data_IF_027506532859
#
_entry.id   IF_027506532859
#
_cell.length_a   1.000
_cell.length_b   1.000
_cell.length_c   1.000
_cell.angle_alpha   90.00
_cell.angle_beta   90.00
_cell.angle_gamma   90.00
#
_symmetry.space_group_name_H-M   'P 1'
#
loop_
_entity.id
_entity.type
_entity.pdbx_description
1 polymer ?
#
# COMPACT_ATOMS: atom_id res chain seq x y z
N UNK A 1 -58.01 -14.94 18.75
CA UNK A 1 -59.34 -15.31 17.16
C UNK A 1 -58.16 -15.90 16.26
N UNK A 2 -58.34 -17.06 16.29
CA UNK A 2 -57.28 -17.87 15.48
C UNK A 2 -57.86 -17.82 14.24
N UNK A 3 -56.71 -17.88 13.23
CA UNK A 3 -56.67 -18.27 12.07
C UNK A 3 -55.59 -18.95 11.55
N UNK A 4 -55.24 -20.71 11.41
CA UNK A 4 -54.58 -20.66 10.80
C UNK A 4 -54.55 -21.16 9.17
N UNK A 5 -54.09 -20.84 8.52
CA UNK A 5 -53.68 -21.24 6.93
C UNK A 5 -53.26 -22.58 6.68
N UNK A 6 -53.19 -23.15 6.46
CA UNK A 6 -53.20 -24.74 5.42
C UNK A 6 -53.20 -24.79 3.87
N UNK A 7 -52.05 -25.13 3.95
CA UNK A 7 -52.13 -25.66 2.06
C UNK A 7 -50.91 -26.79 1.81
N UNK A 8 -51.04 -27.72 2.23
CA UNK A 8 -51.43 -28.96 0.79
C UNK A 8 -50.04 -28.78 -0.37
N UNK A 9 -49.35 -30.35 -0.18
CA UNK A 9 -48.58 -30.99 -0.86
C UNK A 9 -49.34 -30.89 -2.41
N UNK A 10 -48.39 -31.25 -3.42
CA UNK A 10 -48.20 -31.77 -4.35
C UNK A 10 -47.21 -31.73 -5.10
N UNK A 11 -47.70 -33.30 -5.43
CA UNK A 11 -45.99 -34.04 -5.78
C UNK A 11 -46.19 -33.96 -7.48
N UNK A 12 -45.39 -33.99 -8.45
CA UNK A 12 -45.29 -34.62 -9.20
C UNK A 12 -44.03 -34.08 -10.23
N UNK A 13 -42.97 -35.12 -10.84
CA UNK A 13 -42.51 -36.02 -12.24
C UNK A 13 -41.17 -35.40 -12.11
N UNK A 14 -40.19 -36.64 -12.20
CA UNK A 14 -39.06 -37.25 -12.88
C UNK A 14 -38.91 -36.74 -13.94
N UNK A 15 -38.05 -35.94 -14.56
CA UNK A 15 -37.85 -36.59 -15.78
C UNK A 15 -36.65 -36.02 -16.01
N UNK A 16 -35.78 -37.10 -15.93
CA UNK A 16 -34.25 -37.23 -16.62
C UNK A 16 -33.66 -36.64 -17.36
N UNK A 17 -32.91 -35.91 -17.66
CA UNK A 17 -32.71 -35.30 -19.01
C UNK A 17 -30.66 -35.51 -18.74
N UNK A 18 -30.38 -36.56 -19.01
CA UNK A 18 -28.92 -36.48 -19.40
C UNK A 18 -28.55 -35.44 -20.52
N UNK A 19 -28.04 -34.45 -19.93
CA UNK A 19 -27.07 -33.64 -21.34
C UNK A 19 -25.61 -33.63 -20.40
N UNK A 20 -24.89 -33.57 -20.97
CA UNK A 20 -23.26 -33.79 -20.32
C UNK A 20 -23.34 -32.82 -20.86
N UNK A 21 -22.59 -32.06 -19.49
CA UNK A 21 -21.61 -30.73 -19.80
C UNK A 21 -20.39 -30.87 -19.54
N UNK A 22 -19.82 -30.31 -20.57
CA UNK A 22 -17.96 -30.03 -20.41
C UNK A 22 -17.59 -29.02 -19.51
N UNK A 23 -17.35 -29.96 -18.43
CA UNK A 23 -16.75 -28.97 -17.26
C UNK A 23 -16.01 -27.66 -17.78
N UNK A 24 -16.12 -26.54 -17.69
CA UNK A 24 -15.06 -25.33 -17.96
C UNK A 24 -15.35 -25.09 -16.85
N UNK A 25 -13.10 -25.91 -16.28
CA UNK A 25 -12.66 -25.89 -15.29
C UNK A 25 -12.26 -24.19 -14.74
N UNK A 26 -13.40 -23.70 -14.28
CA UNK A 26 -13.32 -22.13 -13.38
C UNK A 26 -11.59 -22.30 -12.76
N UNK A 27 -10.51 -21.70 -13.51
CA UNK A 27 -9.12 -21.56 -12.74
C UNK A 27 -9.36 -20.61 -11.95
N UNK A 28 -9.70 -21.03 -10.63
CA UNK A 28 -9.17 -19.80 -9.61
C UNK A 28 -8.03 -19.24 -9.20
N UNK A 29 -8.15 -18.14 -10.03
CA UNK A 29 -6.82 -16.99 -10.27
C UNK A 29 -6.46 -16.83 -8.65
N UNK A 30 -5.72 -17.42 -8.02
CA UNK A 30 -5.50 -17.27 -6.75
C UNK A 30 -5.02 -15.37 -6.56
N UNK A 31 -5.27 -14.99 -5.90
CA UNK A 31 -4.98 -13.71 -5.88
C UNK A 31 -3.63 -13.14 -5.27
N UNK A 32 -2.50 -12.54 -5.79
CA UNK A 32 -1.40 -12.92 -5.15
C UNK A 32 -1.18 -12.75 -3.11
N UNK A 33 -0.46 -13.53 -2.92
CA UNK A 33 -0.57 -12.92 -1.59
C UNK A 33 0.29 -11.96 -1.30
N UNK A 34 -0.15 -11.00 -0.97
CA UNK A 34 0.89 -9.42 -0.94
C UNK A 34 1.00 -9.45 0.74
N UNK A 35 2.39 -9.84 0.92
CA UNK A 35 2.93 -9.82 2.56
C UNK A 35 4.19 -10.21 2.44
N UNK A 36 5.02 -10.71 2.20
CA UNK A 36 5.87 -11.83 2.67
C UNK A 36 7.51 -11.02 1.47
N UNK A 37 7.05 -10.85 0.28
CA UNK A 37 8.09 -10.50 -0.07
C UNK A 37 9.08 -9.85 0.61
N UNK A 38 10.71 -9.92 0.92
CA UNK A 38 11.37 -9.28 1.23
C UNK A 38 12.32 -8.21 0.05
N UNK A 39 12.91 -7.06 0.51
CA UNK A 39 13.75 -6.69 -0.74
C UNK A 39 15.02 -7.50 -1.04
N UNK A 40 15.09 -7.34 -2.14
CA UNK A 40 16.62 -8.16 -2.68
C UNK A 40 17.27 -7.26 -3.88
N UNK A 41 18.65 -7.11 -4.00
CA UNK A 41 18.88 -6.44 -5.06
C UNK A 41 18.08 -6.68 -6.20
N UNK A 42 17.69 -7.50 -6.69
CA UNK A 42 16.92 -7.72 -8.13
C UNK A 42 15.56 -6.88 -8.01
N UNK A 43 14.36 -6.72 -6.67
CA UNK A 43 13.51 -6.48 -6.57
C UNK A 43 12.50 -5.59 -6.22
N UNK A 44 13.99 -5.01 -5.78
CA UNK A 44 14.32 -3.71 -4.36
C UNK A 44 13.99 -2.09 -5.01
N UNK A 45 13.11 -1.06 -4.81
CA UNK A 45 13.17 0.04 -5.20
C UNK A 45 13.45 0.61 -3.83
N UNK A 46 13.68 1.89 -4.60
CA UNK A 46 13.68 3.45 -3.70
C UNK A 46 12.64 3.90 -3.90
N UNK A 47 11.75 4.54 -2.62
CA UNK A 47 10.41 5.65 -3.02
C UNK A 47 10.71 6.27 -1.65
N UNK A 48 10.65 8.00 -2.45
CA UNK A 48 10.66 8.60 -1.73
C UNK A 48 9.39 9.18 -1.31
N UNK A 49 8.83 9.12 -0.03
CA UNK A 49 7.60 9.68 0.22
C UNK A 49 7.58 11.19 0.86
N UNK A 50 6.91 11.88 0.36
CA UNK A 50 6.44 13.13 1.21
C UNK A 50 5.17 13.19 1.92
N UNK A 51 5.21 13.53 3.07
CA UNK A 51 4.14 13.73 3.77
C UNK A 51 3.95 15.22 4.25
N UNK A 52 2.95 15.71 3.44
CA UNK A 52 3.11 17.18 3.12
C UNK A 52 1.77 17.46 4.16
N UNK A 53 2.40 18.60 5.05
CA UNK A 53 1.86 19.10 6.42
C UNK A 53 0.49 19.82 5.63
N UNK A 54 -1.18 19.76 6.42
CA UNK A 54 -1.92 20.95 6.20
C UNK A 54 -1.81 22.12 7.42
N UNK A 55 -0.49 23.26 6.73
CA UNK A 55 -0.39 24.06 7.12
C UNK A 55 -1.46 25.32 7.97
N UNK A 56 -2.82 24.80 7.66
CA UNK A 56 -3.93 25.73 7.89
C UNK A 56 -4.54 25.24 9.51
N UNK A 57 -3.57 24.06 10.02
CA UNK A 57 -4.23 23.70 11.25
C UNK A 57 -2.48 23.80 12.06
N UNK A 58 -2.62 23.35 13.42
CA UNK A 58 -1.38 23.57 14.35
C UNK A 58 -1.02 22.12 14.33
N UNK A 59 0.52 22.17 14.69
CA UNK A 59 0.96 20.43 14.76
C UNK A 59 0.63 19.97 15.50
N UNK A 60 0.18 20.37 16.61
CA UNK A 60 -0.16 19.68 18.07
C UNK A 60 -1.92 18.71 17.58
N UNK A 61 -2.53 19.34 17.15
CA UNK A 61 -3.51 18.77 16.23
C UNK A 61 -2.88 17.50 15.36
N UNK A 62 -2.32 18.08 14.44
CA UNK A 62 -1.60 16.84 13.28
C UNK A 62 -1.28 15.45 14.14
N UNK A 63 -0.74 15.55 14.95
CA UNK A 63 -0.04 14.59 15.88
C UNK A 63 -1.03 14.01 16.71
N UNK A 64 -2.45 14.75 17.41
CA UNK A 64 -2.65 14.10 18.27
C UNK A 64 -4.03 13.02 17.27
N UNK A 65 -4.35 13.86 15.94
CA UNK A 65 -4.57 12.64 14.83
C UNK A 65 -3.75 11.77 14.77
N UNK A 66 -2.79 11.53 14.00
CA UNK A 66 -1.48 10.23 13.82
C UNK A 66 -1.08 9.18 14.78
N UNK A 67 -1.18 9.66 16.02
CA UNK A 67 -1.61 9.01 17.30
C UNK A 67 -3.06 8.22 17.42
N UNK A 68 -4.02 8.67 17.19
CA UNK A 68 -5.43 8.56 17.34
C UNK A 68 -5.25 7.58 15.90
N UNK A 69 -5.15 7.47 15.30
CA UNK A 69 -4.99 7.02 13.58
C UNK A 69 -3.68 5.86 13.68
N UNK A 70 -2.78 5.94 15.03
CA UNK A 70 -2.15 4.60 14.86
C UNK A 70 -0.77 4.35 13.96
N UNK A 71 -0.68 5.93 13.33
CA UNK A 71 0.48 6.02 11.99
C UNK A 71 1.91 5.24 12.57
N UNK A 72 2.39 5.97 13.85
CA UNK A 72 3.95 5.24 14.16
C UNK A 72 3.73 3.74 15.08
N UNK A 73 2.84 3.36 14.44
CA UNK A 73 2.70 1.70 15.00
C UNK A 73 2.41 0.45 13.68
N UNK A 74 2.07 1.50 12.80
CA UNK A 74 1.72 0.91 11.68
C UNK A 74 2.36 1.32 10.52
N UNK A 75 3.34 2.52 10.89
CA UNK A 75 4.43 2.56 10.00
C UNK A 75 5.76 3.02 10.74
N UNK A 76 6.60 2.47 9.78
CA UNK A 76 6.56 2.17 8.36
C UNK A 76 6.24 0.40 8.35
N UNK A 77 5.70 -0.39 7.17
CA UNK A 77 4.85 -1.75 7.26
C UNK A 77 6.54 -2.49 7.92
N UNK A 78 6.52 -3.68 8.46
CA UNK A 78 7.52 -4.61 8.76
C UNK A 78 8.05 -5.11 7.57
N UNK A 79 9.56 -4.88 7.92
CA UNK A 79 10.12 -5.55 6.58
C UNK A 79 10.84 -4.54 5.56
N UNK A 80 10.22 -3.48 5.00
CA UNK A 80 10.40 -2.29 4.86
C UNK A 80 11.75 -1.52 5.22
N UNK A 81 12.55 -1.35 4.81
CA UNK A 81 14.07 -0.54 4.97
C UNK A 81 13.52 0.91 5.03
N UNK A 82 14.01 1.69 5.90
CA UNK A 82 13.64 2.96 6.39
C UNK A 82 15.10 3.58 5.79
N UNK A 83 15.58 3.93 4.35
CA UNK A 83 16.82 4.50 3.98
C UNK A 83 17.06 5.95 4.80
N UNK A 84 16.09 6.56 4.58
CA UNK A 84 16.21 7.85 5.86
C UNK A 84 14.64 8.39 5.87
N UNK A 85 14.53 8.90 6.88
CA UNK A 85 13.76 10.36 7.52
C UNK A 85 13.93 11.48 7.94
N UNK A 86 13.71 12.62 7.00
CA UNK A 86 13.74 13.78 7.57
C UNK A 86 12.57 14.35 7.63
N UNK A 87 12.35 15.40 8.20
CA UNK A 87 11.60 16.92 8.13
C UNK A 87 12.09 17.81 7.05
N UNK A 88 11.42 18.06 6.57
CA UNK A 88 11.91 19.47 5.17
C UNK A 88 10.72 20.45 6.30
N UNK A 89 10.92 21.40 6.54
CA UNK A 89 10.76 22.37 6.69
C UNK A 89 10.05 23.09 6.01
N UNK A 90 8.77 23.66 6.45
CA UNK A 90 7.52 24.23 5.30
C UNK A 90 6.56 23.10 4.61
N UNK A 91 7.50 21.92 4.46
CA UNK A 91 6.69 20.38 3.57
C UNK A 91 6.11 19.81 4.73
N UNK A 92 7.01 18.99 5.38
CA UNK A 92 6.74 17.59 6.17
C UNK A 92 7.98 16.64 6.28
N UNK A 93 7.34 15.60 6.85
CA UNK A 93 8.41 14.35 6.53
C UNK A 93 8.43 13.76 5.12
N UNK A 94 9.63 13.82 4.96
CA UNK A 94 10.23 13.36 3.38
C UNK A 94 10.94 11.78 4.02
N UNK A 95 10.68 10.64 3.42
CA UNK A 95 11.11 9.34 3.84
C UNK A 95 11.58 8.74 2.30
N UNK A 96 12.68 8.22 2.62
CA UNK A 96 12.69 7.13 1.64
C UNK A 96 12.88 6.04 2.24
N UNK A 97 12.31 5.21 1.29
CA UNK A 97 12.12 3.54 1.69
C UNK A 97 12.58 2.58 0.95
N UNK A 98 13.09 1.55 0.98
CA UNK A 98 13.96 0.56 0.37
C UNK A 98 12.05 -0.55 0.64
N UNK A 99 11.85 -1.44 -0.50
CA UNK A 99 11.08 -2.51 -0.45
C UNK A 99 11.00 -2.81 -2.21
N UNK A 100 9.79 -4.31 -1.97
CA UNK A 100 9.53 -5.01 -2.91
C UNK A 100 8.90 -4.21 -3.81
N UNK A 101 8.46 -3.85 -5.30
CA UNK A 101 7.44 -3.06 -5.97
C UNK A 101 6.68 -3.87 -5.46
N UNK A 102 6.70 -5.25 -5.34
CA UNK A 102 4.84 -5.94 -4.97
C UNK A 102 4.09 -5.41 -3.69
N UNK A 103 4.72 -4.70 -2.96
CA UNK A 103 4.36 -4.29 -1.57
C UNK A 103 4.15 -2.76 -1.76
N UNK A 104 4.68 -1.98 -2.54
CA UNK A 104 3.73 -0.79 -2.97
C UNK A 104 2.25 -0.39 -2.67
N UNK A 105 1.36 -1.58 -2.60
CA UNK A 105 -0.20 -1.45 -2.09
C UNK A 105 -0.17 -1.25 -0.78
N UNK A 106 0.20 -2.16 -0.20
CA UNK A 106 0.56 -2.37 1.28
C UNK A 106 0.88 -1.02 2.21
N UNK A 107 2.24 -0.57 1.35
CA UNK A 107 2.84 0.93 2.11
C UNK A 107 1.30 1.95 1.60
N UNK A 108 1.32 2.05 0.94
CA UNK A 108 -0.15 2.93 0.34
C UNK A 108 -1.26 2.88 1.05
N UNK A 109 -1.51 1.72 1.44
CA UNK A 109 -2.93 1.06 2.10
C UNK A 109 -2.65 1.96 3.45
N UNK A 110 -1.38 1.65 3.95
CA UNK A 110 -1.09 1.63 5.73
C UNK A 110 -1.10 3.51 5.64
N UNK A 111 -0.64 4.20 4.85
CA UNK A 111 -0.85 5.93 4.65
C UNK A 111 -2.25 6.32 4.33
N UNK A 112 -2.58 5.56 3.20
CA UNK A 112 -4.30 5.80 3.34
C UNK A 112 -4.97 5.98 4.58
N UNK A 113 -4.93 4.60 5.75
CA UNK A 113 -5.19 4.34 6.72
C UNK A 113 -4.78 5.33 8.07
N UNK A 114 -4.00 5.60 8.40
CA UNK A 114 -3.11 5.91 9.55
C UNK A 114 -2.53 7.51 9.03
N UNK A 115 -2.07 7.65 8.00
CA UNK A 115 -1.58 9.77 7.59
C UNK A 115 -3.01 10.46 6.91
N UNK A 116 -3.57 10.09 6.33
CA UNK A 116 -4.87 10.57 5.11
C UNK A 116 -5.38 11.31 6.54
N UNK A 117 -6.05 12.78 6.36
CA UNK A 117 -6.37 13.87 7.10
C UNK A 117 -5.23 14.32 8.10
N UNK A 118 -4.05 14.11 7.84
CA UNK A 118 -2.67 14.20 8.99
C UNK A 118 -2.43 15.11 7.69
N UNK A 119 -1.86 14.81 6.62
CA UNK A 119 -0.72 15.03 5.68
C UNK A 119 -1.50 14.65 4.41
N UNK A 120 -1.43 15.20 3.29
CA UNK A 120 -0.80 15.03 1.56
C UNK A 120 0.07 13.76 1.59
N UNK A 121 -0.05 12.83 0.85
CA UNK A 121 1.04 11.60 0.66
C UNK A 121 1.30 11.96 -1.19
N UNK A 122 3.12 11.67 -1.24
CA UNK A 122 3.65 11.66 -2.59
C UNK A 122 4.24 10.80 -2.93
N UNK A 123 4.32 10.23 -4.10
CA UNK A 123 5.52 9.12 -4.01
C UNK A 123 5.92 9.15 -5.18
N UNK A 124 7.32 8.85 -5.16
CA UNK A 124 8.03 9.17 -6.16
C UNK A 124 9.50 8.21 -6.49
N UNK A 125 9.29 7.28 -7.31
CA UNK A 125 10.36 6.04 -7.12
C UNK A 125 11.39 7.03 -7.64
N UNK A 126 12.70 6.69 -6.58
CA UNK A 126 13.79 7.32 -7.43
C UNK A 126 14.87 6.01 -7.48
N UNK A 127 16.36 7.03 -7.22
CA UNK A 127 17.19 5.59 -7.58
C UNK A 127 18.73 6.72 -6.73
N UNK A 128 19.67 5.53 -6.49
CA UNK A 128 20.85 6.45 -5.63
C UNK A 128 21.75 6.52 -7.20
N UNK A 129 21.83 8.23 -7.03
CA UNK A 129 22.85 8.51 -8.10
C UNK A 129 24.10 9.20 -7.85
N UNK A 130 24.51 8.92 -6.27
CA UNK A 130 25.30 10.06 -5.29
C UNK A 130 26.75 9.46 -5.74
N UNK A 131 26.84 7.94 -5.87
CA UNK A 131 28.12 7.53 -6.23
C UNK A 131 28.52 8.13 -7.88
N UNK A 132 27.47 8.70 -9.02
CA UNK A 132 27.46 8.74 -10.43
C UNK A 132 27.93 10.15 -10.44
N UNK A 133 26.91 11.05 -9.19
CA UNK A 133 27.08 12.43 -9.51
C UNK A 133 28.44 12.70 -8.57
N UNK A 134 29.03 12.38 -7.66
CA UNK A 134 30.11 12.63 -6.99
C UNK A 134 31.39 12.17 -8.27
N UNK A 135 31.61 11.55 -8.64
CA UNK A 135 32.46 11.12 -9.84
C UNK A 135 32.23 12.31 -10.71
N UNK A 136 31.06 12.22 -11.67
CA UNK A 136 31.12 13.04 -12.63
C UNK A 136 31.64 14.94 -12.10
N UNK A 137 31.19 15.22 -10.82
CA UNK A 137 32.19 16.24 -10.20
C UNK A 137 33.05 16.45 -10.00
N UNK A 138 33.81 15.15 -9.64
CA UNK A 138 35.80 15.36 -9.55
C UNK A 138 36.02 15.23 -10.76
N UNK A 139 35.37 14.28 -12.05
CA UNK A 139 35.87 14.65 -13.11
C UNK A 139 36.20 16.10 -13.23
N UNK A 140 35.01 16.75 -13.32
CA UNK A 140 34.86 17.96 -13.92
C UNK A 140 35.83 18.92 -13.31
N UNK A 141 36.15 18.85 -12.54
CA UNK A 141 37.46 19.78 -11.88
C UNK A 141 38.59 19.63 -11.89
N UNK A 142 38.73 18.67 -11.89
CA UNK A 142 39.86 17.86 -12.90
C UNK A 142 39.98 18.30 -14.09
N UNK A 143 39.63 18.65 -14.79
CA UNK A 143 39.41 19.46 -16.49
C UNK A 143 39.44 20.59 -16.74
N UNK A 144 40.14 21.53 -15.50
CA UNK A 144 39.85 23.22 -15.63
C UNK A 144 41.26 23.20 -14.86
#
# INVERSE_FOLDING_TARGET
MARAFRWMATAAVLTNFLAGAAGVGAQTVAAPSAGTATATPDNAILLTVFLKHDQSRPLSELNAQLEKQGYYKAFPPPGIEVVSWYVAMGIGQVITLRLPASRLRELNRVLEDTAWGAYRTEFYPTYDFKAVGVAEHEKAQKAQ
#
